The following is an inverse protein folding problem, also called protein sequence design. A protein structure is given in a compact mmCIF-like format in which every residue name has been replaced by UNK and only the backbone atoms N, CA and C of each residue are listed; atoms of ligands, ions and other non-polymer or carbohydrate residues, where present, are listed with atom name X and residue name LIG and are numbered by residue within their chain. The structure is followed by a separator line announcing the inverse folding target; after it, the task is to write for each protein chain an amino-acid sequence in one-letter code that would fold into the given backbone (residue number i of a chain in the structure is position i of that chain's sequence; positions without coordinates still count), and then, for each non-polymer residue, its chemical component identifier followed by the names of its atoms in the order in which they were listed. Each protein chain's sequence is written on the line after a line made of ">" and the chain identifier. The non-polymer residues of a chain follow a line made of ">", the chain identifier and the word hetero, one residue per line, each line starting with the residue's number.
data_IF_378814951454
#
_entry.id   IF_378814951454
#
_cell.length_a   1.000
_cell.length_b   1.000
_cell.length_c   1.000
_cell.angle_alpha   90.00
_cell.angle_beta   90.00
_cell.angle_gamma   90.00
#
_symmetry.space_group_name_H-M   'P 1'
#
loop_
_entity.id
_entity.type
_entity.pdbx_description
1 polymer ?
#
# COMPACT_ATOMS: atom_id res chain seq x y z
N UNK A 1 -16.77 -5.37 7.72
CA UNK A 1 -17.64 -6.36 7.18
C UNK A 1 -17.41 -7.80 5.89
N UNK A 2 -17.64 -8.67 6.69
CA UNK A 2 -17.24 -10.19 5.55
C UNK A 2 -18.58 -10.56 5.16
N UNK A 3 -19.06 -10.76 3.85
CA UNK A 3 -20.51 -11.26 3.04
C UNK A 3 -20.38 -12.63 3.07
N UNK A 4 -19.12 -13.42 3.81
CA UNK A 4 -19.65 -14.71 3.80
C UNK A 4 -20.39 -15.28 4.22
N UNK A 5 -21.67 -15.89 4.07
CA UNK A 5 -22.57 -16.32 5.07
C UNK A 5 -22.19 -17.55 5.88
N UNK A 6 -21.27 -18.05 5.51
CA UNK A 6 -20.73 -19.27 6.53
C UNK A 6 -19.81 -19.12 7.48
N UNK A 7 -19.50 -18.18 7.82
CA UNK A 7 -17.93 -17.53 8.16
C UNK A 7 -17.90 -16.20 9.20
N UNK A 8 -17.75 -16.47 10.38
CA UNK A 8 -17.63 -15.40 11.48
C UNK A 8 -16.84 -14.84 11.42
N UNK A 9 -15.43 -15.40 10.89
CA UNK A 9 -14.30 -14.28 11.05
C UNK A 9 -13.99 -13.52 9.39
N UNK A 10 -13.88 -12.28 9.81
CA UNK A 10 -13.60 -11.50 8.27
C UNK A 10 -12.24 -11.86 7.88
N UNK A 11 -11.70 -12.70 8.46
CA UNK A 11 -10.52 -13.15 7.57
C UNK A 11 -10.08 -14.50 7.68
N UNK A 12 -11.01 -15.57 7.40
CA UNK A 12 -10.86 -16.28 6.82
C UNK A 12 -11.49 -16.97 5.12
N UNK A 13 -10.07 -17.59 5.26
CA UNK A 13 -10.22 -17.62 3.11
C UNK A 13 -11.53 -18.60 2.69
N UNK A 14 -12.05 -18.31 1.61
CA UNK A 14 -11.60 -16.88 0.88
C UNK A 14 -12.44 -15.99 1.45
N UNK A 15 -11.60 -14.47 1.93
CA UNK A 15 -11.95 -12.89 2.25
C UNK A 15 -12.68 -12.30 0.66
N UNK A 16 -13.91 -12.16 1.59
CA UNK A 16 -14.80 -11.29 1.03
C UNK A 16 -15.57 -10.23 2.19
N UNK A 17 -14.64 -9.23 1.82
CA UNK A 17 -15.01 -8.13 3.03
C UNK A 17 -14.62 -6.46 2.20
N UNK A 18 -15.56 -5.59 3.34
CA UNK A 18 -15.18 -4.67 3.22
C UNK A 18 -14.54 -4.07 4.45
N UNK A 19 -14.06 -2.75 4.29
CA UNK A 19 -13.09 -2.76 5.16
C UNK A 19 -12.78 -0.49 5.23
N UNK A 20 -12.92 -0.05 5.92
CA UNK A 20 -13.81 1.57 6.52
C UNK A 20 -12.42 1.60 7.76
N UNK A 21 -11.12 2.99 6.95
CA UNK A 21 -10.28 3.12 8.14
C UNK A 21 -10.31 4.26 7.67
N UNK A 22 -9.79 5.18 9.21
CA UNK A 22 -9.98 6.37 9.31
C UNK A 22 -8.12 6.29 10.44
N UNK A 23 -7.10 6.85 10.03
CA UNK A 23 -5.95 7.21 10.62
C UNK A 23 -6.03 8.95 10.73
N UNK A 24 -5.37 9.35 11.46
CA UNK A 24 -4.42 10.57 11.72
C UNK A 24 -2.79 10.75 12.35
N UNK A 25 -2.10 11.01 12.00
CA UNK A 25 -0.67 10.53 12.38
C UNK A 25 0.29 11.43 11.71
N UNK A 26 1.52 10.95 12.28
CA UNK A 26 2.43 12.55 11.46
C UNK A 26 3.63 11.18 10.72
N UNK A 27 3.50 11.43 9.64
CA UNK A 27 4.51 10.64 8.64
C UNK A 27 5.61 11.83 7.95
N UNK A 28 6.72 11.01 7.81
CA UNK A 28 8.24 11.29 7.01
C UNK A 28 7.97 11.22 5.74
N UNK A 29 8.09 12.88 5.15
CA UNK A 29 8.21 12.33 3.54
C UNK A 29 9.28 11.15 3.13
N UNK A 30 9.59 10.50 2.23
CA UNK A 30 10.67 9.82 1.81
C UNK A 30 11.17 8.22 2.67
N UNK A 31 9.93 8.32 3.68
CA UNK A 31 10.25 7.10 4.18
C UNK A 31 9.70 5.69 4.18
N UNK A 32 8.70 5.61 2.83
CA UNK A 32 7.99 4.34 2.68
C UNK A 32 8.84 3.43 2.71
N UNK A 33 9.06 2.63 3.47
CA UNK A 33 10.06 1.60 3.40
C UNK A 33 8.83 0.31 3.10
N UNK A 34 8.80 0.09 1.99
CA UNK A 34 7.85 -1.39 1.81
C UNK A 34 7.65 -2.87 2.16
N UNK A 35 9.41 -3.05 2.67
CA UNK A 35 9.49 -4.70 3.04
C UNK A 35 10.53 -4.48 4.28
N UNK A 36 10.85 -3.38 4.99
CA UNK A 36 11.65 -3.16 6.08
C UNK A 36 10.93 -2.61 7.27
N UNK A 37 10.97 -2.96 8.20
CA UNK A 37 10.15 -2.63 9.34
C UNK A 37 10.72 -1.27 9.90
N UNK A 38 9.92 0.01 10.29
CA UNK A 38 10.72 0.95 10.71
C UNK A 38 11.62 0.84 12.33
N UNK A 39 11.75 0.12 12.58
CA UNK A 39 13.13 -0.37 13.46
C UNK A 39 14.25 -0.91 13.15
N UNK A 40 14.53 -0.88 11.57
CA UNK A 40 15.71 -1.60 10.95
C UNK A 40 17.08 -0.64 11.97
N UNK A 41 18.01 -1.54 11.96
CA UNK A 41 19.53 -0.78 12.95
C UNK A 41 20.00 -0.03 11.77
N UNK A 42 19.63 -0.18 10.79
CA UNK A 42 20.40 0.47 9.67
C UNK A 42 19.61 2.08 9.29
N UNK A 43 18.57 1.81 10.10
CA UNK A 43 17.95 3.05 9.85
C UNK A 43 18.32 4.28 11.26
N UNK A 44 18.17 3.42 12.19
CA UNK A 44 18.92 3.87 12.97
C UNK A 44 20.37 4.54 12.85
N UNK A 45 20.70 4.45 12.40
CA UNK A 45 22.84 5.35 12.25
C UNK A 45 22.52 6.10 11.30
N UNK A 46 21.06 6.75 10.77
CA UNK A 46 21.22 7.81 9.98
C UNK A 46 21.59 9.07 10.78
N UNK A 47 22.08 9.91 10.99
CA UNK A 47 22.40 10.51 12.05
C UNK A 47 22.22 11.91 11.05
N UNK A 48 20.93 12.43 10.62
CA UNK A 48 20.55 13.25 9.72
C UNK A 48 19.00 13.01 10.28
N UNK A 49 18.79 14.46 11.08
CA UNK A 49 17.02 14.59 11.62
C UNK A 49 16.06 14.83 10.21
N UNK A 50 15.62 14.22 9.31
CA UNK A 50 14.63 14.48 8.47
C UNK A 50 13.55 15.73 9.15
N UNK A 51 13.98 16.63 9.13
CA UNK A 51 12.54 18.01 9.24
C UNK A 51 11.36 17.74 8.55
N UNK A 52 11.45 16.72 7.42
CA UNK A 52 10.34 16.49 6.82
C UNK A 52 9.20 15.80 7.59
N UNK A 53 9.04 16.30 8.11
CA UNK A 53 7.71 15.98 9.24
C UNK A 53 5.96 16.29 8.65
N UNK A 54 5.08 15.22 7.95
CA UNK A 54 4.24 15.76 8.06
C UNK A 54 2.75 15.36 8.52
N UNK A 55 1.38 16.22 9.18
CA UNK A 55 0.50 15.30 9.61
C UNK A 55 -0.09 14.93 8.27
N UNK A 56 -1.05 13.52 8.46
CA UNK A 56 -1.44 12.84 7.87
C UNK A 56 -2.87 12.22 8.14
N UNK A 57 -3.79 12.96 7.28
CA UNK A 57 -4.92 12.56 7.66
C UNK A 57 -5.16 11.61 6.14
N UNK A 58 -5.72 10.25 6.80
CA UNK A 58 -5.88 9.27 5.77
C UNK A 58 -7.39 8.80 5.86
N UNK A 59 -8.14 8.61 5.09
CA UNK A 59 -9.35 7.94 4.82
C UNK A 59 -9.42 6.87 4.46
N UNK A 60 -10.06 5.54 4.39
CA UNK A 60 -9.78 4.38 3.37
C UNK A 60 -10.81 3.90 3.42
N UNK A 61 -11.41 3.47 2.31
CA UNK A 61 -12.65 2.29 2.01
C UNK A 61 -12.01 1.63 0.82
N UNK A 62 -11.82 0.37 1.65
CA UNK A 62 -11.41 -0.71 0.72
C UNK A 62 -12.79 -1.94 0.46
N UNK A 63 -12.14 -2.35 -0.65
CA UNK A 63 -13.20 -3.86 -0.29
C UNK A 63 -12.22 -5.10 -1.24
N UNK A 64 -12.06 -6.25 -0.30
CA UNK A 64 -11.44 -7.62 -1.16
C UNK A 64 -12.19 -8.44 -0.94
N UNK A 65 -12.03 -9.36 -2.54
CA UNK A 65 -12.65 -10.39 -2.45
C UNK A 65 -11.16 -10.90 -2.94
N UNK A 66 -11.61 -12.87 -2.78
CA UNK A 66 -10.32 -13.72 -2.49
C UNK A 66 -11.08 -14.60 -3.30
N UNK A 67 -10.75 -15.52 -4.60
CA UNK A 67 -11.24 -17.03 -4.84
C UNK A 67 -9.99 -17.95 -4.24
N UNK A 68 -10.59 -19.32 -4.74
CA UNK A 68 -9.97 -20.44 -4.00
C UNK A 68 -8.40 -21.21 -5.14
N UNK A 69 -8.55 -20.23 -6.24
CA UNK A 69 -7.67 -20.82 -7.47
C UNK A 69 -6.51 -19.44 -7.04
N UNK A 70 -6.10 -18.90 -5.87
CA UNK A 70 -5.29 -18.19 -6.09
C UNK A 70 -5.56 -16.83 -6.19
N UNK A 71 -6.47 -16.42 -6.79
CA UNK A 71 -7.10 -14.96 -7.47
C UNK A 71 -7.80 -14.26 -6.56
N UNK A 72 -6.77 -12.44 -6.22
CA UNK A 72 -7.45 -11.78 -5.33
C UNK A 72 -7.87 -10.40 -6.68
N UNK A 73 -8.95 -10.07 -6.05
CA UNK A 73 -9.18 -8.71 -6.57
C UNK A 73 -9.64 -7.83 -5.29
N UNK A 74 -9.20 -6.47 -5.43
CA UNK A 74 -9.02 -5.40 -4.43
C UNK A 74 -9.31 -4.09 -5.34
N UNK A 75 -10.47 -3.59 -4.81
CA UNK A 75 -10.84 -1.94 -5.25
C UNK A 75 -10.55 -0.95 -3.70
N UNK A 76 -10.26 0.04 -3.80
CA UNK A 76 -9.99 1.18 -2.43
C UNK A 76 -10.24 2.35 -3.53
N UNK A 77 -10.98 2.98 -2.50
CA UNK A 77 -11.14 4.79 -2.38
C UNK A 77 -10.30 5.05 -1.54
N UNK A 78 -8.91 6.24 -1.20
CA UNK A 78 -8.59 6.38 0.28
C UNK A 78 -8.59 8.14 -0.41
N UNK A 79 -8.73 8.99 0.49
CA UNK A 79 -8.36 10.08 1.00
C UNK A 79 -7.87 10.61 1.79
N UNK A 80 -6.51 11.43 1.36
CA UNK A 80 -5.36 11.65 2.06
C UNK A 80 -4.68 13.38 1.83
N UNK A 81 -4.47 14.01 3.31
CA UNK A 81 -4.80 15.36 3.50
C UNK A 81 -3.27 15.23 4.01
N UNK A 82 -2.18 15.49 3.39
CA UNK A 82 -0.89 16.03 3.77
C UNK A 82 -0.46 17.61 4.63
N UNK A 83 -0.73 18.15 5.55
CA UNK A 83 -0.03 19.17 5.78
C UNK A 83 1.68 19.65 6.43
N UNK A 84 2.23 20.35 6.21
CA UNK A 84 3.26 20.54 7.02
C UNK A 84 3.59 21.01 8.40
N UNK A 85 4.65 19.80 8.66
CA UNK A 85 4.87 19.91 10.52
C UNK A 85 5.25 21.70 10.54
N UNK A 86 6.15 22.09 9.48
CA UNK A 86 6.89 22.92 10.01
C UNK A 86 6.93 24.11 8.35
N UNK A 87 6.66 25.25 8.77
CA UNK A 87 7.00 26.40 7.63
C UNK A 87 8.07 26.58 7.23
N UNK A 88 9.11 25.78 7.37
CA UNK A 88 10.83 25.90 6.83
C UNK A 88 10.55 24.99 5.52
N UNK A 89 9.51 23.89 5.01
CA UNK A 89 9.19 23.53 4.18
C UNK A 89 7.90 23.42 3.92
N UNK A 90 7.79 23.44 2.42
CA UNK A 90 6.11 23.98 1.82
C UNK A 90 6.47 22.35 0.33
N UNK A 91 5.16 21.90 0.17
CA UNK A 91 5.04 21.74 -0.78
C UNK A 91 5.26 21.97 -2.35
N UNK A 92 5.56 22.04 -3.41
CA UNK A 92 5.56 22.93 -4.56
C UNK A 92 4.60 22.01 -5.66
N UNK A 93 3.71 23.20 -5.95
CA UNK A 93 2.83 22.60 -7.24
C UNK A 93 3.68 22.42 -8.53
N UNK A 94 2.94 21.99 -9.62
CA UNK A 94 3.66 21.67 -10.99
C UNK A 94 3.54 23.30 -11.50
N UNK A 95 3.25 24.24 -10.73
CA UNK A 95 4.04 25.62 -11.44
C UNK A 95 5.08 26.47 -10.48
N UNK A 96 5.51 25.83 -9.65
CA UNK A 96 6.55 26.15 -8.56
C UNK A 96 5.88 27.08 -7.52
N UNK A 97 4.67 27.08 -7.14
CA UNK A 97 3.85 27.88 -5.94
C UNK A 97 3.96 27.31 -5.06
N UNK A 98 4.67 27.30 -3.91
CA UNK A 98 4.54 26.61 -2.19
C UNK A 98 2.92 26.35 -1.79
N UNK A 99 2.48 25.32 -1.67
CA UNK A 99 1.70 25.42 -1.30
C UNK A 99 1.56 24.39 0.45
N UNK A 100 0.73 24.88 1.48
CA UNK A 100 0.44 24.06 2.61
C UNK A 100 0.27 22.65 2.90
N UNK A 101 -0.80 22.67 2.08
CA UNK A 101 -1.48 21.46 2.02
C UNK A 101 -1.91 20.51 0.76
N UNK A 102 -1.86 19.58 0.88
CA UNK A 102 -1.80 18.65 -0.13
C UNK A 102 -3.22 17.39 0.17
N UNK A 103 -4.12 17.84 -0.75
CA UNK A 103 -5.00 16.87 -0.62
C UNK A 103 -5.40 16.19 -2.04
N UNK A 104 -5.57 14.72 -1.78
CA UNK A 104 -5.75 13.78 -2.63
C UNK A 104 -6.55 13.10 -2.22
N UNK A 105 -7.30 12.18 -3.34
CA UNK A 105 -8.37 11.17 -3.88
C UNK A 105 -8.19 10.71 -4.77
N UNK A 106 -7.55 9.22 -4.07
CA UNK A 106 -7.20 7.81 -5.16
C UNK A 106 -7.92 6.79 -5.00
N UNK A 107 -8.29 6.37 -6.03
CA UNK A 107 -8.73 4.88 -6.57
C UNK A 107 -7.58 4.05 -6.58
N UNK A 108 -7.69 2.67 -6.22
CA UNK A 108 -6.80 1.90 -6.19
C UNK A 108 -7.68 0.47 -6.69
N UNK A 109 -7.22 0.01 -8.09
CA UNK A 109 -7.26 -1.45 -8.34
C UNK A 109 -6.38 -2.24 -8.39
N UNK A 110 -6.82 -3.41 -7.25
CA UNK A 110 -5.37 -4.36 -7.32
C UNK A 110 -5.88 -5.87 -7.64
N UNK A 111 -4.73 -6.60 -8.18
CA UNK A 111 -4.93 -7.78 -8.69
C UNK A 111 -3.54 -8.80 -7.78
N UNK A 112 -4.29 -9.60 -7.71
CA UNK A 112 -3.08 -10.71 -7.18
C UNK A 112 -3.37 -11.81 -7.24
N UNK A 113 -1.98 -12.61 -7.83
CA UNK A 113 -2.36 -14.00 -8.21
C UNK A 113 -1.64 -14.84 -7.04
N UNK A 114 -1.56 -15.97 -6.31
CA UNK A 114 -0.68 -16.18 -5.97
C UNK A 114 -1.21 -18.17 -6.52
N UNK A 115 -0.97 -18.70 -7.25
CA UNK A 115 -1.24 -19.99 -7.27
C UNK A 115 -0.58 -21.04 -6.67
N UNK A 116 -1.47 -22.25 -6.35
CA UNK A 116 -1.20 -22.84 -5.18
C UNK A 116 -0.39 -22.35 -3.68
N UNK A 117 -0.62 -21.44 -3.44
CA UNK A 117 -0.84 -20.60 -2.45
C UNK A 117 -1.77 -21.88 -0.88
N UNK A 118 -1.28 -22.04 0.18
CA UNK A 118 -2.08 -22.51 1.21
C UNK A 118 -1.80 -21.85 2.53
N UNK A 119 -2.84 -21.94 3.12
CA UNK A 119 -2.57 -21.10 4.62
C UNK A 119 -3.09 -22.29 5.54
N UNK A 120 -2.26 -21.95 7.18
CA UNK A 120 -2.93 -22.05 8.14
C UNK A 120 -4.08 -20.96 8.51
N UNK A 121 -4.95 -21.34 9.24
CA UNK A 121 -6.12 -20.20 9.57
C UNK A 121 -6.52 -20.84 10.76
N UNK A 122 -6.17 -19.72 11.45
CA UNK A 122 -6.25 -19.62 13.33
C UNK A 122 -8.31 -18.78 13.08
N UNK A 123 -8.56 -18.77 14.34
CA UNK A 123 -9.92 -18.00 14.49
C UNK A 123 -9.42 -16.19 14.49
N UNK A 124 -8.04 -15.94 14.66
CA UNK A 124 -7.55 -14.69 14.85
C UNK A 124 -6.67 -14.46 13.75
N UNK A 125 -5.80 -15.14 13.06
CA UNK A 125 -4.55 -15.16 12.34
C UNK A 125 -4.29 -16.29 10.93
N UNK A 126 -4.27 -15.65 10.32
CA UNK A 126 -3.89 -16.47 8.65
C UNK A 126 -2.71 -16.50 8.20
N UNK A 127 -1.80 -17.53 8.28
CA UNK A 127 -0.16 -17.67 7.66
C UNK A 127 -0.37 -18.39 6.38
N UNK A 128 0.33 -18.51 5.50
CA UNK A 128 0.98 -18.83 4.41
C UNK A 128 2.00 -20.08 4.97
N UNK A 129 1.47 -21.23 4.44
CA UNK A 129 2.53 -22.46 4.57
C UNK A 129 3.52 -22.32 3.81
N UNK A 130 2.94 -22.18 2.89
CA UNK A 130 3.76 -22.72 1.76
C UNK A 130 4.58 -21.59 0.85
N UNK A 131 5.60 -20.84 1.60
CA UNK A 131 5.95 -19.90 1.23
C UNK A 131 6.72 -19.69 -0.31
N UNK A 132 6.86 -20.55 -0.57
CA UNK A 132 7.60 -20.96 -2.26
C UNK A 132 6.59 -20.85 -3.49
N UNK A 133 5.22 -20.34 -2.86
CA UNK A 133 4.06 -20.25 -4.37
C UNK A 133 4.94 -18.59 -4.68
N UNK A 134 4.56 -18.78 -6.18
CA UNK A 134 4.71 -17.43 -6.53
C UNK A 134 3.77 -16.07 -6.21
N UNK A 135 4.22 -15.10 -6.31
CA UNK A 135 2.73 -13.78 -5.77
C UNK A 135 2.96 -13.07 -6.98
N UNK A 136 2.18 -12.71 -7.74
CA UNK A 136 1.96 -11.79 -9.12
C UNK A 136 1.16 -11.12 -8.07
N UNK A 137 1.62 -9.43 -8.57
CA UNK A 137 0.76 -8.26 -8.24
C UNK A 137 0.56 -7.51 -9.53
N UNK A 138 -0.60 -6.98 -9.32
CA UNK A 138 -0.58 -5.68 -10.66
C UNK A 138 -1.87 -4.60 -9.79
N UNK A 139 -1.08 -3.55 -9.39
CA UNK A 139 -1.91 -2.28 -8.63
C UNK A 139 -1.78 -1.31 -9.83
N UNK A 140 -3.07 -0.72 -10.25
CA UNK A 140 -3.41 0.64 -10.82
C UNK A 140 -4.37 1.74 -9.47
N UNK A 141 -3.45 2.82 -9.84
CA UNK A 141 -3.80 3.91 -9.12
C UNK A 141 -4.25 5.02 -9.72
N UNK A 142 -5.32 6.11 -9.96
CA UNK A 142 -5.84 6.66 -10.73
C UNK A 142 -6.58 7.94 -9.56
N UNK A 143 -6.30 9.36 -9.88
CA UNK A 143 -7.14 10.15 -9.65
C UNK A 143 -7.51 11.54 -10.41
N UNK A 144 -8.86 12.02 -10.14
CA UNK A 144 -8.63 12.88 -10.81
C UNK A 144 -8.92 14.29 -9.58
N UNK A 145 -8.69 15.44 -10.56
CA UNK A 145 -8.35 16.57 -10.26
C UNK A 145 -9.99 17.09 -10.15
N UNK A 146 -10.15 17.76 -8.79
CA UNK A 146 -11.17 18.25 -8.46
C UNK A 146 -12.62 17.47 -7.80
N UNK A 147 -12.12 15.83 -8.10
CA UNK A 147 -12.59 14.76 -7.28
C UNK A 147 -12.48 15.13 -5.60
N UNK A 148 -13.29 15.02 -5.22
CA UNK A 148 -13.62 14.73 -3.23
C UNK A 148 -12.04 15.80 -3.21
N UNK A 149 -11.99 17.30 -3.38
CA UNK A 149 -10.97 17.64 -3.00
C UNK A 149 -9.52 17.14 -3.66
N UNK A 150 -9.29 16.70 -4.27
CA UNK A 150 -8.36 16.12 -5.28
C UNK A 150 -8.10 17.15 -6.05
N UNK A 151 -6.17 18.03 -5.93
CA UNK A 151 -5.77 18.92 -6.30
C UNK A 151 -5.12 18.38 -7.86
N UNK A 152 -5.11 16.82 -7.93
CA UNK A 152 -4.30 16.66 -9.17
C UNK A 152 -5.03 15.61 -10.09
N UNK A 153 -4.30 15.38 -10.85
CA UNK A 153 -5.15 13.52 -11.67
C UNK A 153 -3.61 13.15 -11.70
N UNK A 154 -3.44 11.90 -11.46
CA UNK A 154 -2.41 11.00 -11.56
C UNK A 154 -2.95 9.76 -12.39
N UNK A 155 -2.13 8.97 -12.73
CA UNK A 155 -2.11 7.57 -13.17
C UNK A 155 -0.44 6.61 -12.73
N UNK A 156 -0.83 5.73 -11.88
CA UNK A 156 0.32 5.47 -11.61
C UNK A 156 0.02 3.39 -11.72
N UNK A 157 0.82 2.17 -12.38
CA UNK A 157 0.55 1.10 -12.60
C UNK A 157 1.95 0.89 -12.01
N UNK A 158 1.48 -0.25 -11.18
CA UNK A 158 2.87 -1.19 -10.35
C UNK A 158 2.72 -2.86 -10.95
N UNK A 159 3.72 -3.42 -11.29
CA UNK A 159 3.86 -4.68 -11.37
C UNK A 159 4.63 -5.20 -10.11
N UNK A 160 4.15 -6.11 -9.62
CA UNK A 160 5.18 -6.79 -8.79
C UNK A 160 5.09 -8.37 -8.75
N UNK A 161 6.12 -9.11 -8.52
CA UNK A 161 6.65 -10.06 -8.64
C UNK A 161 7.28 -10.57 -7.15
N UNK A 162 6.80 -12.06 -6.04
CA UNK A 162 7.78 -11.89 -5.34
C UNK A 162 7.69 -13.89 -5.35
N UNK A 163 8.99 -14.62 -4.80
CA UNK A 163 9.00 -15.84 -5.15
C UNK A 163 10.08 -15.88 -4.37
N UNK A 164 9.64 -17.06 -3.04
CA UNK A 164 10.45 -17.71 -2.56
C UNK A 164 11.69 -19.14 -3.30
N UNK A 165 12.81 -18.80 -2.94
CA UNK A 165 13.67 -20.05 -3.50
C UNK A 165 14.54 -20.82 -1.81
N UNK A 166 14.42 -22.22 -2.20
CA UNK A 166 15.16 -22.66 -0.88
C UNK A 166 16.15 -23.38 -1.50
N UNK A 167 17.26 -23.30 -0.65
CA UNK A 167 18.35 -23.62 -1.17
C UNK A 167 18.92 -25.03 0.07
N UNK A 168 18.11 -26.17 0.52
CA UNK A 168 18.39 -27.10 1.51
C UNK A 168 18.62 -26.24 2.32
N UNK A 169 19.93 -27.20 2.73
CA UNK A 169 20.34 -26.88 4.29
C UNK A 169 20.78 -25.23 4.58
N UNK A 170 20.89 -24.94 3.35
CA UNK A 170 22.00 -23.21 3.21
C UNK A 170 20.52 -22.16 3.36
N UNK A 171 19.25 -22.54 3.41
CA UNK A 171 18.16 -21.86 4.18
C UNK A 171 17.20 -21.44 2.90
N UNK A 172 16.69 -19.99 2.76
CA UNK A 172 16.42 -19.78 1.58
C UNK A 172 16.74 -17.94 1.27
N UNK A 173 16.18 -17.81 -0.29
CA UNK A 173 16.29 -16.28 -0.67
C UNK A 173 14.86 -16.13 -1.33
N UNK A 174 14.69 -14.51 -0.82
CA UNK A 174 13.46 -14.11 -1.34
C UNK A 174 13.42 -13.05 -2.64
N UNK A 175 12.74 -13.16 -3.49
CA UNK A 175 13.33 -12.66 -4.91
C UNK A 175 11.69 -11.73 -4.79
N UNK A 176 12.67 -10.49 -4.85
CA UNK A 176 11.13 -9.31 -4.90
C UNK A 176 11.74 -8.47 -5.90
N UNK A 177 10.72 -8.22 -7.19
CA UNK A 177 10.88 -7.31 -8.38
C UNK A 177 9.86 -6.79 -8.62
N UNK A 178 10.21 -5.16 -8.55
CA UNK A 178 8.90 -4.56 -8.85
C UNK A 178 9.00 -3.79 -9.95
N UNK A 179 8.17 -3.25 -10.71
CA UNK A 179 8.61 -2.78 -11.82
C UNK A 179 7.19 -1.25 -11.94
N UNK A 180 7.39 -0.17 -11.93
CA UNK A 180 5.77 1.29 -11.81
C UNK A 180 6.49 1.71 -12.44
N UNK A 181 5.07 2.88 -13.29
CA UNK A 181 5.64 3.81 -14.25
C UNK A 181 4.02 4.87 -13.52
N UNK A 182 4.44 5.92 -13.60
CA UNK A 182 3.34 7.06 -13.11
C UNK A 182 3.75 7.59 -14.99
N UNK A 183 2.35 7.92 -15.53
CA UNK A 183 1.44 8.24 -16.57
C UNK A 183 1.83 9.89 -16.63
N UNK A 184 1.47 10.21 -15.46
CA UNK A 184 1.05 11.67 -15.60
C UNK A 184 2.06 12.40 -14.85
N UNK A 185 2.39 13.80 -14.76
CA UNK A 185 3.04 14.65 -14.54
C UNK A 185 2.55 15.11 -12.99
N UNK A 186 3.13 14.54 -11.65
CA UNK A 186 2.70 14.85 -10.54
C UNK A 186 3.39 15.94 -10.14
N UNK A 187 3.37 16.09 -9.22
CA UNK A 187 3.90 17.18 -7.88
C UNK A 187 5.15 16.63 -7.29
N UNK A 188 6.24 17.09 -6.87
CA UNK A 188 6.81 16.13 -5.91
C UNK A 188 7.14 17.03 -4.95
N UNK A 189 7.39 16.52 -3.66
CA UNK A 189 7.64 16.99 -2.13
C UNK A 189 8.36 17.83 -2.28
#
# INVERSE_FOLDING_TARGET
>A
YSFNKKKFHSREFPINSIKLSHSYDIDQLGQHYLYTNKDNVFLSLKRKGDNKATYLRKTELSYLQERKGGFSFGLGIRNEIQQMATDRIAFIDGYGKKIKDYMQTNFEVKLRFAPNEKFYQTKSQRFPINLDAPVLTLSHNFAFKNFLGSKYSYNHTEFGIQKRFWFSAFGYFDAIVKAGKVWDKVPFP
#
